data_IF_876122514758
#
_entry.id   IF_876122514758
#
_cell.length_a   1.000
_cell.length_b   1.000
_cell.length_c   1.000
_cell.angle_alpha   90.00
_cell.angle_beta   90.00
_cell.angle_gamma   90.00
#
_symmetry.space_group_name_H-M   'P 1'
#
loop_
_entity.id
_entity.type
_entity.pdbx_description
1 polymer ?
#
# COMPACT_ATOMS: atom_id res chain seq x y z
N UNK A 1 -5.97 -16.29 5.11
CA UNK A 1 -5.98 -15.84 6.23
C UNK A 1 -5.68 -16.51 7.41
N UNK A 2 -4.74 -16.09 8.60
CA UNK A 2 -4.66 -16.80 9.78
C UNK A 2 -6.31 -17.28 10.28
N UNK A 3 -5.84 -18.09 11.50
CA UNK A 3 -7.10 -18.17 12.09
C UNK A 3 -7.06 -17.35 13.29
N UNK A 4 -8.40 -17.35 14.26
CA UNK A 4 -8.24 -16.19 15.09
C UNK A 4 -7.86 -16.52 15.84
N UNK A 5 -7.31 -17.77 16.69
CA UNK A 5 -6.77 -18.15 17.99
C UNK A 5 -4.94 -18.09 17.49
N UNK A 6 -4.97 -18.45 16.25
CA UNK A 6 -3.39 -17.74 15.85
C UNK A 6 -3.09 -16.82 15.83
N UNK A 7 -3.86 -15.96 15.49
CA UNK A 7 -3.61 -14.16 15.03
C UNK A 7 -3.67 -13.51 16.99
N UNK A 8 -4.58 -14.15 17.55
CA UNK A 8 -4.93 -13.97 19.18
C UNK A 8 -3.16 -14.10 19.76
N UNK A 9 -2.87 -15.22 19.43
CA UNK A 9 -1.29 -15.94 20.25
C UNK A 9 0.29 -14.77 19.43
N UNK A 10 0.00 -14.38 18.67
CA UNK A 10 0.84 -13.48 18.01
C UNK A 10 0.41 -11.97 18.13
N UNK A 11 -1.20 -11.37 18.48
CA UNK A 11 -0.88 -10.14 18.83
C UNK A 11 -0.48 -10.74 20.61
N UNK A 12 -0.90 -11.87 21.38
CA UNK A 12 0.06 -11.51 22.70
C UNK A 12 1.54 -11.24 22.69
N UNK A 13 1.93 -12.24 21.84
CA UNK A 13 4.25 -12.23 21.58
C UNK A 13 3.99 -10.41 21.50
N UNK A 14 3.56 -9.82 20.58
CA UNK A 14 3.68 -8.66 20.12
C UNK A 14 3.62 -7.96 21.29
N UNK A 15 2.44 -7.69 22.21
CA UNK A 15 2.24 -6.38 23.13
C UNK A 15 2.83 -7.36 24.77
N UNK A 16 2.84 -8.57 25.18
CA UNK A 16 3.03 -9.18 26.19
C UNK A 16 4.37 -9.40 26.81
N UNK A 17 4.95 -10.22 25.26
CA UNK A 17 6.59 -10.47 25.19
C UNK A 17 7.27 -9.80 24.95
N UNK A 18 7.29 -8.81 24.49
CA UNK A 18 8.04 -7.43 23.64
C UNK A 18 8.04 -6.21 24.69
N UNK A 19 6.78 -5.94 25.21
CA UNK A 19 6.23 -5.28 25.96
C UNK A 19 6.75 -3.94 25.71
N UNK A 20 6.56 -3.02 24.31
CA UNK A 20 7.63 -2.13 23.63
C UNK A 20 6.11 -0.70 24.58
N UNK A 21 7.13 0.25 24.79
CA UNK A 21 6.88 1.18 25.43
C UNK A 21 6.61 2.27 24.41
N UNK A 22 7.56 2.60 23.63
CA UNK A 22 7.53 3.55 22.28
C UNK A 22 7.96 2.81 20.81
N UNK A 23 7.36 3.26 20.05
CA UNK A 23 7.77 3.23 18.89
C UNK A 23 9.39 2.98 18.07
N UNK A 24 9.77 3.77 18.69
CA UNK A 24 11.57 3.74 18.56
C UNK A 24 12.00 2.40 19.07
N UNK A 25 11.61 2.23 20.46
CA UNK A 25 11.97 0.57 20.37
C UNK A 25 11.20 -0.08 19.80
N UNK A 26 10.29 -0.71 19.50
CA UNK A 26 9.55 -1.23 18.39
C UNK A 26 10.51 -1.39 16.68
N UNK A 27 11.16 -0.20 16.46
CA UNK A 27 12.02 0.12 15.27
C UNK A 27 13.40 -0.46 15.48
N UNK A 28 13.79 0.31 16.92
CA UNK A 28 15.05 -0.91 17.01
C UNK A 28 15.28 -1.77 17.10
N UNK A 29 14.60 -2.79 18.02
CA UNK A 29 14.49 -4.23 17.53
C UNK A 29 14.15 -4.76 16.34
N UNK A 30 13.39 -4.50 15.34
CA UNK A 30 13.34 -4.47 14.30
C UNK A 30 14.76 -4.21 13.16
N UNK A 31 15.53 -3.33 13.77
CA UNK A 31 16.66 -3.53 12.69
C UNK A 31 17.88 -4.14 13.30
N UNK A 32 17.70 -4.92 15.08
CA UNK A 32 18.70 -5.82 15.64
C UNK A 32 18.47 -7.08 14.39
N UNK A 33 19.60 -7.39 14.13
CA UNK A 33 19.60 -8.71 13.65
C UNK A 33 19.34 -9.65 14.52
N UNK A 34 18.71 -9.56 15.85
CA UNK A 34 18.27 -11.06 16.56
C UNK A 34 17.40 -11.68 15.85
N UNK A 35 17.17 -13.13 15.79
CA UNK A 35 16.30 -14.15 15.27
C UNK A 35 15.07 -14.03 15.81
N UNK A 36 14.69 -12.68 16.52
CA UNK A 36 12.93 -12.36 16.66
C UNK A 36 12.74 -11.09 15.86
N UNK A 37 11.36 -11.65 15.26
CA UNK A 37 11.02 -10.76 14.66
C UNK A 37 9.66 -10.29 14.51
N UNK A 38 9.37 -9.11 15.48
CA UNK A 38 8.01 -8.76 15.76
C UNK A 38 7.35 -8.98 14.67
N UNK A 39 7.54 -8.64 13.31
CA UNK A 39 6.82 -8.32 11.83
C UNK A 39 6.45 -9.56 11.58
N UNK A 40 7.47 -10.80 11.81
CA UNK A 40 7.38 -11.93 11.56
C UNK A 40 6.86 -13.04 12.43
N UNK A 41 7.06 -13.30 13.94
CA UNK A 41 6.52 -13.61 15.08
C UNK A 41 5.45 -12.90 15.53
N UNK A 42 5.25 -12.01 14.95
CA UNK A 42 3.62 -11.11 15.81
C UNK A 42 2.89 -10.96 14.23
N UNK A 43 2.35 -9.75 14.24
CA UNK A 43 1.42 -9.85 13.88
C UNK A 43 1.82 -8.22 12.45
N UNK A 44 2.64 -8.37 11.25
CA UNK A 44 3.21 -7.19 10.10
C UNK A 44 1.84 -6.45 10.32
N UNK A 45 0.83 -6.25 9.91
CA UNK A 45 -0.08 -5.47 9.99
C UNK A 45 -0.44 -4.51 10.93
N UNK A 46 0.04 -4.66 12.39
CA UNK A 46 -0.32 -4.27 13.31
C UNK A 46 1.36 -3.45 13.47
N UNK A 47 2.08 -3.73 13.05
CA UNK A 47 3.04 -3.38 13.14
C UNK A 47 2.80 -1.78 12.56
N UNK A 48 2.79 -2.21 11.00
CA UNK A 48 2.95 -1.12 9.73
C UNK A 48 1.67 -0.30 10.31
N UNK A 49 0.38 -0.66 11.10
CA UNK A 49 -0.76 0.64 11.27
C UNK A 49 -0.30 1.52 12.30
N UNK A 50 0.98 0.80 13.28
CA UNK A 50 1.54 1.44 14.26
C UNK A 50 2.48 2.43 14.29
N UNK A 51 2.74 2.31 12.95
CA UNK A 51 4.16 3.20 12.08
C UNK A 51 3.61 3.74 11.58
N UNK A 52 2.78 3.38 10.64
CA UNK A 52 2.01 4.43 9.84
C UNK A 52 0.69 5.35 10.15
N UNK A 53 0.16 4.75 10.32
CA UNK A 53 -1.06 5.55 10.68
C UNK A 53 -1.58 6.02 12.42
N UNK A 54 -1.05 5.33 13.29
CA UNK A 54 -1.48 5.93 14.80
C UNK A 54 -0.07 6.78 15.03
N UNK A 55 1.16 6.26 14.63
CA UNK A 55 3.05 7.05 14.44
C UNK A 55 2.66 7.43 16.39
N UNK A 56 1.45 5.93 17.03
CA UNK A 56 1.84 5.41 18.48
C UNK A 56 1.56 4.45 18.78
N UNK A 57 1.59 4.03 20.39
CA UNK A 57 1.55 2.20 20.54
C UNK A 57 0.55 3.54 21.56
N UNK A 58 0.08 4.29 21.46
CA UNK A 58 -1.20 4.49 22.74
C UNK A 58 -2.49 3.78 22.04
N UNK A 59 -2.54 2.28 22.47
CA UNK A 59 -4.10 1.35 22.13
C UNK A 59 -5.23 2.42 22.28
N UNK A 60 -5.32 2.92 23.38
CA UNK A 60 -6.47 3.72 23.49
C UNK A 60 -7.16 4.39 22.60
N UNK A 61 -6.09 5.33 21.56
CA UNK A 61 -6.64 6.09 20.60
C UNK A 61 -6.92 5.19 19.15
N UNK A 62 -6.54 4.08 18.71
CA UNK A 62 -6.21 3.35 18.03
C UNK A 62 -7.86 3.24 17.16
N UNK A 63 -8.59 3.23 18.03
CA UNK A 63 -10.08 2.50 17.89
C UNK A 63 -10.60 3.86 17.15
N UNK A 64 -11.15 5.22 17.33
CA UNK A 64 -11.21 5.97 16.79
C UNK A 64 -10.53 6.78 15.88
N UNK A 65 -9.14 6.00 15.76
CA UNK A 65 -8.78 6.69 14.72
C UNK A 65 -8.62 5.75 13.18
N UNK A 66 -8.49 4.33 13.48
CA UNK A 66 -9.06 3.19 12.69
C UNK A 66 -10.82 4.47 12.14
N UNK A 67 -11.51 4.41 12.96
CA UNK A 67 -12.92 4.32 12.51
C UNK A 67 -12.73 5.94 11.82
N UNK A 68 -11.75 6.75 11.94
CA UNK A 68 -11.93 8.38 10.78
C UNK A 68 -11.09 7.54 9.77
N UNK A 69 -10.20 6.93 9.91
CA UNK A 69 -10.01 6.52 8.23
C UNK A 69 -10.82 5.93 7.47
N UNK A 70 -11.18 5.08 8.08
CA UNK A 70 -12.14 3.93 7.37
C UNK A 70 -13.70 4.51 6.92
N UNK A 71 -13.92 5.76 7.61
CA UNK A 71 -15.23 6.36 7.16
C UNK A 71 -15.03 7.38 5.96
N UNK A 72 -13.76 8.27 6.01
CA UNK A 72 -13.15 8.48 5.13
C UNK A 72 -13.06 7.73 3.59
N UNK A 73 -12.50 6.09 4.14
CA UNK A 73 -12.30 5.76 2.66
C UNK A 73 -13.87 5.37 1.91
N UNK A 74 -14.57 4.76 3.14
CA UNK A 74 -16.06 4.97 2.40
C UNK A 74 -16.68 6.07 1.52
N UNK A 75 -16.65 7.33 1.93
CA UNK A 75 -17.26 8.34 1.72
C UNK A 75 -16.34 8.46 0.12
N UNK A 76 -14.98 8.04 -0.12
CA UNK A 76 -14.34 8.11 -1.02
C UNK A 76 -15.01 7.40 -2.34
N UNK A 77 -14.63 6.16 -1.73
CA UNK A 77 -15.55 4.91 -2.59
C UNK A 77 -16.61 5.17 -3.22
N UNK A 78 -17.89 5.83 -2.08
CA UNK A 78 -19.29 6.10 -2.86
C UNK A 78 -19.05 7.10 -3.31
N UNK A 79 -18.64 8.28 -3.23
CA UNK A 79 -18.05 9.36 -4.33
C UNK A 79 -17.78 9.03 -6.17
N UNK A 80 -16.51 8.56 -5.50
CA UNK A 80 -15.68 7.76 -6.84
C UNK A 80 -15.95 6.49 -7.63
N UNK A 81 -16.53 6.61 -7.12
CA UNK A 81 -17.30 4.73 -7.73
C UNK A 81 -18.79 4.41 -8.35
N UNK A 82 -19.28 5.55 -7.88
CA UNK A 82 -20.91 5.78 -7.53
C UNK A 82 -21.50 5.58 -9.32
N UNK A 83 -20.76 6.09 -10.42
CA UNK A 83 -21.32 5.76 -11.71
C UNK A 83 -20.64 4.74 -12.09
N UNK A 84 -19.64 3.98 -11.62
CA UNK A 84 -18.63 2.89 -12.08
C UNK A 84 -20.07 1.88 -11.37
N UNK A 85 -20.39 1.98 -10.59
CA UNK A 85 -20.95 0.71 -9.38
C UNK A 85 -22.80 0.90 -10.17
N UNK A 86 -23.41 1.87 -10.33
CA UNK A 86 -24.29 2.51 -10.68
C UNK A 86 -24.62 3.41 -11.82
N UNK A 87 -24.13 2.88 -13.10
CA UNK A 87 -24.35 3.58 -14.83
C UNK A 87 -25.85 4.00 -14.56
N UNK A 88 -26.46 3.79 -13.89
CA UNK A 88 -28.02 4.24 -14.61
C UNK A 88 -28.17 5.69 -13.29
N UNK A 89 -27.78 5.86 -12.82
CA UNK A 89 -27.63 7.35 -11.72
C UNK A 89 -27.14 8.39 -12.71
N UNK A 90 -26.21 7.94 -14.32
CA UNK A 90 -25.95 9.51 -14.78
C UNK A 90 -27.49 9.65 -15.13
N UNK A 91 -26.85 11.37 -14.90
CA UNK A 91 -28.06 12.52 -15.41
C UNK A 91 -28.63 11.73 -16.97
N UNK A 92 -29.64 11.29 -17.26
CA UNK A 92 -30.43 11.32 -18.34
C UNK A 92 -30.27 12.00 -19.83
N UNK A 93 -30.35 13.54 -18.98
CA UNK A 93 -30.20 15.18 -19.70
C UNK A 93 -29.09 15.12 -20.27
N UNK A 94 -27.84 14.52 -20.20
CA UNK A 94 -26.61 15.17 -20.57
C UNK A 94 -26.59 14.34 -21.57
N UNK A 95 -26.22 14.78 -23.18
CA UNK A 95 -25.71 13.99 -24.45
C UNK A 95 -24.33 12.90 -23.88
N UNK A 96 -25.00 11.47 -24.15
CA UNK A 96 -23.58 10.89 -24.00
C UNK A 96 -22.17 11.17 -25.04
N UNK A 97 -22.85 11.53 -25.99
CA UNK A 97 -21.26 12.08 -26.83
C UNK A 97 -20.99 13.26 -26.88
N UNK A 98 -21.63 14.39 -25.90
CA UNK A 98 -20.82 15.60 -25.76
C UNK A 98 -19.66 15.46 -24.99
N UNK A 99 -18.99 16.71 -25.88
CA UNK A 99 -17.36 16.77 -25.90
C UNK A 99 -17.38 17.72 -24.71
N UNK A 100 -18.21 17.94 -23.56
CA UNK A 100 -18.49 19.03 -22.83
C UNK A 100 -17.26 18.72 -21.41
N UNK A 101 -16.22 18.97 -21.38
CA UNK A 101 -15.57 18.54 -19.92
C UNK A 101 -16.37 18.55 -18.63
N UNK A 102 -17.20 19.36 -18.71
CA UNK A 102 -18.08 18.90 -17.31
C UNK A 102 -19.55 18.11 -17.32
N UNK A 103 -19.27 17.54 -18.66
CA UNK A 103 -20.07 16.01 -18.62
C UNK A 103 -20.06 14.99 -17.75
N UNK A 104 -20.91 14.21 -17.41
CA UNK A 104 -20.80 13.61 -16.33
C UNK A 104 -20.25 12.14 -17.16
N UNK A 105 -20.52 12.01 -18.44
CA UNK A 105 -20.22 11.06 -19.33
C UNK A 105 -18.97 10.98 -19.64
N UNK A 106 -17.98 12.24 -19.77
CA UNK A 106 -16.94 12.20 -20.47
C UNK A 106 -16.00 12.08 -18.99
N UNK A 107 -16.39 12.42 -17.60
CA UNK A 107 -15.80 12.22 -16.05
C UNK A 107 -16.02 10.37 -16.18
N UNK A 108 -17.23 9.71 -16.34
CA UNK A 108 -16.68 8.35 -16.83
C UNK A 108 -16.39 7.67 -17.91
N UNK A 109 -16.23 7.95 -18.96
CA UNK A 109 -15.42 7.67 -19.47
C UNK A 109 -13.58 7.96 -19.51
N UNK A 110 -13.40 8.63 -18.84
CA UNK A 110 -11.74 9.39 -18.23
C UNK A 110 -11.86 8.10 -17.38
N UNK A 111 -12.55 7.74 -16.63
CA UNK A 111 -12.51 7.20 -15.00
C UNK A 111 -12.43 5.70 -15.67
N UNK A 112 -13.07 4.71 -16.73
CA UNK A 112 -12.88 3.48 -17.08
C UNK A 112 -11.73 3.19 -18.01
N UNK A 113 -10.78 4.48 -18.56
CA UNK A 113 -9.71 4.56 -18.97
C UNK A 113 -8.43 4.61 -18.26
N UNK A 114 -8.65 4.88 -16.89
CA UNK A 114 -7.50 5.04 -15.90
C UNK A 114 -7.60 3.29 -14.95
N UNK A 115 -9.14 3.29 -15.06
CA UNK A 115 -9.16 1.83 -14.33
C UNK A 115 -8.73 0.97 -15.39
N UNK A 116 -9.20 0.89 -16.71
CA UNK A 116 -8.56 0.10 -17.67
C UNK A 116 -7.35 -0.24 -17.72
N UNK A 117 -6.31 0.80 -17.40
CA UNK A 117 -4.57 1.08 -17.52
C UNK A 117 -4.27 0.30 -16.41
N UNK A 118 -4.63 0.56 -15.01
CA UNK A 118 -4.69 0.22 -13.95
C UNK A 118 -4.68 -1.10 -14.20
N UNK A 119 -5.87 -1.88 -13.99
CA UNK A 119 -6.51 -3.45 -14.16
C UNK A 119 -5.36 -4.28 -15.29
N UNK A 120 -4.41 -3.29 -16.13
CA UNK A 120 -3.73 -4.16 -16.94
C UNK A 120 -2.71 -5.15 -16.10
N UNK A 121 -2.04 -3.82 -14.89
CA UNK A 121 -1.25 -4.02 -14.56
C UNK A 121 -1.13 -4.80 -12.93
N UNK A 122 -2.92 -5.11 -13.18
CA UNK A 122 -3.24 -5.65 -11.48
C UNK A 122 -3.38 -7.23 -11.91
N UNK A 123 -3.91 -7.69 -13.08
CA UNK A 123 -4.10 -8.53 -13.81
C UNK A 123 -2.46 -9.46 -13.95
N UNK A 124 -1.12 -8.85 -13.77
CA UNK A 124 -0.11 -9.84 -14.02
C UNK A 124 0.80 -9.36 -12.73
N UNK A 125 -0.19 -9.11 -11.27
CA UNK A 125 0.98 -8.67 -10.34
C UNK A 125 0.89 -10.09 -9.79
N UNK A 126 1.81 -10.74 -9.43
CA UNK A 126 2.54 -11.86 -8.27
C UNK A 126 1.42 -12.84 -8.42
N UNK A 127 1.21 -13.05 -10.10
CA UNK A 127 0.30 -14.08 -10.21
C UNK A 127 0.53 -15.59 -9.69
N UNK A 128 1.96 -16.00 -9.11
CA UNK A 128 2.58 -17.21 -8.61
C UNK A 128 1.54 -17.63 -7.37
N UNK A 129 0.92 -16.17 -6.47
CA UNK A 129 0.35 -16.33 -5.45
C UNK A 129 -1.42 -16.48 -5.85
N UNK A 130 -2.15 -17.44 -5.46
CA UNK A 130 -3.65 -17.75 -5.36
C UNK A 130 -4.48 -16.31 -5.06
N UNK A 131 -3.75 -15.56 -3.73
CA UNK A 131 -4.53 -14.64 -3.38
C UNK A 131 -4.56 -13.82 -4.49
N UNK A 132 -3.39 -13.58 -5.32
CA UNK A 132 -3.48 -12.43 -6.04
C UNK A 132 -4.27 -12.76 -7.73
N UNK A 133 -4.56 -13.97 -7.40
CA UNK A 133 -5.62 -14.39 -8.57
C UNK A 133 -7.60 -14.07 -8.37
N UNK A 134 -7.45 -14.06 -7.08
CA UNK A 134 -8.60 -14.08 -6.60
C UNK A 134 -9.48 -12.74 -7.12
N UNK A 135 -10.51 -12.57 -7.98
CA UNK A 135 -11.68 -11.73 -8.71
C UNK A 135 -11.36 -10.46 -7.51
N UNK A 136 -11.42 -11.12 -6.33
CA UNK A 136 -12.18 -10.04 -4.86
C UNK A 136 -10.79 -9.07 -4.39
N UNK A 137 -9.76 -10.05 -4.41
CA UNK A 137 -8.45 -9.20 -4.25
C UNK A 137 -8.01 -8.53 -5.63
N UNK A 138 -8.03 -8.71 -6.91
CA UNK A 138 -8.17 -7.86 -8.33
C UNK A 138 -9.32 -6.74 -7.65
N UNK A 139 -10.58 -7.02 -7.40
CA UNK A 139 -11.30 -6.02 -7.43
C UNK A 139 -10.42 -4.67 -6.41
N UNK A 140 -10.37 -5.01 -4.77
CA UNK A 140 -9.97 -4.48 -4.10
C UNK A 140 -8.37 -3.17 -4.42
N UNK A 141 -7.23 -4.07 -5.14
CA UNK A 141 -6.47 -3.39 -5.59
C UNK A 141 -6.88 -2.37 -6.81
N UNK A 142 -7.88 -2.57 -7.71
CA UNK A 142 -8.29 -1.55 -8.48
C UNK A 142 -8.81 -0.82 -8.35
N UNK A 143 -9.93 -0.92 -6.88
CA UNK A 143 -10.56 0.35 -6.66
C UNK A 143 -9.57 1.30 -5.34
N UNK A 144 -8.75 0.68 -4.85
CA UNK A 144 -7.66 1.68 -3.88
C UNK A 144 -6.72 2.37 -5.26
N UNK A 145 -6.20 1.69 -5.83
CA UNK A 145 -5.46 2.39 -6.75
C UNK A 145 -6.19 3.33 -7.15
N UNK A 146 -7.13 3.65 -8.01
CA UNK A 146 -7.94 4.11 -9.01
C UNK A 146 -8.50 5.41 -7.87
N UNK A 147 -9.05 4.97 -6.41
CA UNK A 147 -9.29 6.37 -5.66
C UNK A 147 -8.20 7.16 -5.60
N UNK A 148 -6.67 6.46 -5.04
CA UNK A 148 -5.84 7.11 -4.74
C UNK A 148 -5.40 8.15 -6.33
N UNK A 149 -6.04 7.75 -7.54
CA UNK A 149 -5.75 8.40 -8.46
C UNK A 149 -6.19 9.30 -8.48
N UNK A 150 -7.16 9.29 -7.89
CA UNK A 150 -8.33 10.30 -7.85
C UNK A 150 -8.37 11.48 -6.89
N UNK A 151 -7.58 11.56 -6.42
CA UNK A 151 -6.96 12.10 -5.02
C UNK A 151 -6.02 12.40 -5.25
N UNK A 152 -4.67 12.44 -6.24
CA UNK A 152 -3.62 12.43 -7.14
C UNK A 152 -3.40 13.05 -8.29
N UNK A 153 -4.51 13.69 -8.95
CA UNK A 153 -4.75 14.14 -10.32
C UNK A 153 -3.47 14.42 -11.04
N UNK A 154 -2.46 14.81 -10.37
CA UNK A 154 -1.18 15.52 -10.56
C UNK A 154 0.01 14.37 -10.79
N UNK A 155 -0.29 13.21 -10.50
CA UNK A 155 0.47 12.43 -10.10
C UNK A 155 0.16 11.31 -11.16
N UNK A 156 -1.36 11.17 -11.30
CA UNK A 156 -1.89 9.99 -12.10
C UNK A 156 -1.16 8.81 -11.55
N UNK A 157 -1.68 7.60 -12.75
CA UNK A 157 -1.73 6.02 -12.31
C UNK A 157 -0.06 5.83 -12.42
N UNK A 158 0.51 5.46 -11.78
CA UNK A 158 2.25 5.22 -12.53
C UNK A 158 2.43 2.96 -12.71
N UNK A 159 2.87 2.94 -13.38
CA UNK A 159 3.11 1.50 -13.49
C UNK A 159 4.32 1.40 -12.16
N UNK A 160 4.01 -0.11 -11.48
CA UNK A 160 5.01 0.07 -10.28
C UNK A 160 4.30 0.32 -9.08
N UNK A 161 3.05 1.16 -9.31
CA UNK A 161 2.29 1.22 -7.58
C UNK A 161 1.28 0.46 -7.33
N UNK A 162 1.03 -0.64 -7.87
CA UNK A 162 0.30 -2.08 -7.60
C UNK A 162 1.15 -2.69 -6.74
N UNK A 163 2.85 -2.93 -6.99
CA UNK A 163 3.37 -3.67 -6.18
C UNK A 163 3.38 -3.44 -5.22
N UNK A 164 3.56 -1.51 -5.13
CA UNK A 164 3.43 -1.56 -3.67
C UNK A 164 2.56 -1.43 -3.06
N UNK A 165 1.28 -1.64 -3.46
CA UNK A 165 -0.09 -1.94 -2.77
C UNK A 165 -0.14 -3.65 -2.37
N UNK A 166 0.27 -4.72 -3.31
CA UNK A 166 0.53 -5.76 -3.23
C UNK A 166 0.64 -6.34 -2.13
N UNK A 167 1.96 -5.73 -1.69
CA UNK A 167 2.33 -6.60 -0.65
C UNK A 167 1.57 -6.25 0.88
N UNK A 168 1.43 -4.58 1.07
CA UNK A 168 0.32 -3.96 2.00
C UNK A 168 -0.78 -4.95 2.21
N UNK A 169 -1.46 -5.13 0.71
CA UNK A 169 -2.86 -5.81 0.89
C UNK A 169 -2.56 -7.59 1.84
N UNK A 170 -1.85 -8.21 1.19
CA UNK A 170 -1.53 -9.23 1.35
C UNK A 170 -1.16 -9.49 3.24
N UNK A 171 -0.34 -8.57 3.32
CA UNK A 171 -0.29 -8.23 5.16
C UNK A 171 -1.54 -8.07 6.03
N UNK A 172 -2.36 -7.52 5.65
CA UNK A 172 -3.72 -6.69 6.24
C UNK A 172 -4.78 -8.04 6.23
N UNK A 173 -4.59 -8.89 4.52
CA UNK A 173 -5.57 -9.93 5.08
C UNK A 173 -5.25 -11.05 5.06
N UNK A 174 -3.82 -11.67 5.35
CA UNK A 174 -3.26 -12.56 6.29
C UNK A 174 -3.69 -12.34 8.07
N UNK A 175 -3.38 -10.77 8.14
CA UNK A 175 -3.79 -11.19 9.99
C UNK A 175 -5.37 -10.89 10.13
N UNK A 176 -6.12 -10.45 9.14
CA UNK A 176 -7.34 -10.52 9.19
C UNK A 176 -8.43 -11.59 9.73
N UNK A 177 -9.17 -11.21 10.77
CA UNK A 177 -10.23 -12.32 11.06
C UNK A 177 -11.71 -12.03 11.14
N UNK A 178 -12.17 -13.27 10.90
CA UNK A 178 -13.50 -13.20 10.43
C UNK A 178 -14.58 -12.95 11.88
N UNK A 179 -15.47 -12.44 12.00
CA UNK A 179 -16.18 -11.96 12.63
C UNK A 179 -17.11 -13.62 13.64
N UNK A 180 -17.19 -14.36 12.67
CA UNK A 180 -17.55 -15.54 13.32
C UNK A 180 -17.02 -16.51 13.56
N UNK A 181 -15.57 -16.23 13.50
CA UNK A 181 -14.34 -17.18 13.92
C UNK A 181 -14.09 -17.02 15.24
N UNK A 182 -15.01 -16.60 16.07
CA UNK A 182 -15.15 -16.35 18.00
C UNK A 182 -16.72 -16.69 18.61
N UNK A 183 -16.24 -17.29 19.01
CA UNK A 183 -17.21 -18.56 20.11
C UNK A 183 -18.05 -17.15 20.85
N UNK A 184 -19.12 -17.21 20.57
CA UNK A 184 -20.05 -16.11 21.17
C UNK A 184 -20.28 -16.18 23.02
N UNK A 185 -19.73 -17.18 23.43
CA UNK A 185 -20.46 -17.83 25.00
C UNK A 185 -19.78 -16.73 25.87
N UNK A 186 -18.86 -15.81 25.51
CA UNK A 186 -18.41 -14.69 26.61
C UNK A 186 -18.65 -13.21 26.10
N UNK A 187 -18.62 -12.22 27.19
CA UNK A 187 -18.91 -10.67 26.87
C UNK A 187 -17.26 -10.49 26.37
N UNK A 188 -17.05 -10.29 25.36
CA UNK A 188 -15.65 -9.58 25.12
C UNK A 188 -15.26 -8.58 25.77
N UNK A 189 -13.48 -8.67 26.77
CA UNK A 189 -12.62 -8.21 27.24
C UNK A 189 -12.83 -6.70 26.26
N UNK A 190 -12.22 -5.20 27.25
CA UNK A 190 -11.99 -4.36 25.87
C UNK A 190 -10.60 -4.86 25.03
N UNK A 191 -9.87 -5.52 25.24
CA UNK A 191 -8.52 -6.06 24.78
C UNK A 191 -8.81 -7.10 23.58
N UNK A 192 -10.00 -7.76 23.66
CA UNK A 192 -10.56 -8.54 22.72
C UNK A 192 -11.27 -7.46 21.51
N UNK A 193 -11.75 -6.70 22.31
CA UNK A 193 -12.96 -5.62 21.21
C UNK A 193 -11.75 -5.16 20.35
N UNK A 194 -10.36 -4.40 21.21
CA UNK A 194 -9.61 -3.77 20.39
C UNK A 194 -8.89 -4.77 19.21
N UNK A 195 -8.65 -5.91 19.69
CA UNK A 195 -7.67 -6.76 18.55
C UNK A 195 -9.19 -6.91 17.27
N UNK A 196 -10.44 -7.78 17.87
CA UNK A 196 -11.51 -7.49 16.84
C UNK A 196 -10.92 -6.43 15.86
N UNK A 197 -11.25 -5.09 16.90
CA UNK A 197 -11.93 -3.77 15.69
C UNK A 197 -10.23 -3.56 14.65
N UNK A 198 -9.31 -4.33 15.16
CA UNK A 198 -8.06 -3.71 14.76
C UNK A 198 -7.75 -5.08 13.55
N UNK A 199 -8.46 -5.32 13.21
CA UNK A 199 -7.80 -6.93 12.73
C UNK A 199 -9.41 -7.38 11.67
N UNK A 200 -9.94 -6.37 11.98
CA UNK A 200 -11.93 -6.38 11.46
C UNK A 200 -11.31 -6.59 9.42
N UNK A 201 -12.08 -8.10 9.19
CA UNK A 201 -12.53 -8.76 8.03
C UNK A 201 -12.68 -8.12 6.68
N UNK A 202 -13.73 -7.20 7.54
CA UNK A 202 -14.80 -5.89 6.46
C UNK A 202 -13.73 -5.17 6.15
N UNK A 203 -12.83 -4.35 6.91
CA UNK A 203 -11.82 -3.63 6.76
C UNK A 203 -10.65 -3.36 5.89
N UNK A 204 -9.87 -4.38 5.16
CA UNK A 204 -8.97 -4.88 4.58
C UNK A 204 -8.95 -4.11 3.45
N UNK A 205 -9.81 -3.49 2.99
CA UNK A 205 -9.31 -2.51 1.54
C UNK A 205 -8.94 -1.18 2.14
N UNK A 206 -9.88 -0.99 2.91
CA UNK A 206 -9.80 0.55 3.76
C UNK A 206 -8.30 0.84 4.82
N UNK A 207 -8.07 -0.36 5.19
CA UNK A 207 -6.79 -0.32 6.39
C UNK A 207 -5.61 -0.37 4.96
N UNK A 208 -5.44 -1.14 3.82
CA UNK A 208 -4.94 -0.79 2.97
C UNK A 208 -4.89 0.24 1.85
N UNK A 209 -5.98 0.64 2.00
CA UNK A 209 -5.42 2.27 1.12
C UNK A 209 -5.23 2.66 2.43
N UNK A 210 -5.36 3.16 3.30
CA UNK A 210 -4.77 4.38 4.46
C UNK A 210 -3.30 3.95 4.47
N UNK A 211 -2.70 2.85 4.64
CA UNK A 211 -1.30 2.15 4.75
C UNK A 211 -0.75 2.48 3.43
N UNK A 212 -1.67 2.46 2.30
CA UNK A 212 -0.57 2.52 0.94
C UNK A 212 -0.70 4.44 1.00
N UNK A 213 -1.68 4.90 0.87
CA UNK A 213 -1.27 6.63 1.34
C UNK A 213 -0.38 7.26 1.90
N UNK A 214 -0.06 6.58 3.17
CA UNK A 214 1.17 6.89 3.96
C UNK A 214 2.24 6.42 3.57
N UNK A 215 2.33 5.15 2.57
CA UNK A 215 4.11 4.84 2.09
C UNK A 215 3.95 5.87 1.26
N UNK A 216 2.84 6.18 0.20
CA UNK A 216 2.88 6.91 -1.03
C UNK A 216 3.20 8.79 -0.77
N UNK A 217 2.86 9.12 0.32
CA UNK A 217 3.68 10.39 1.42
C UNK A 217 5.17 10.78 1.15
N UNK A 218 5.96 9.50 1.18
CA UNK A 218 7.41 9.33 0.98
C UNK A 218 7.74 8.94 -0.25
N UNK A 219 6.86 8.07 -0.85
CA UNK A 219 7.32 7.63 -2.18
C UNK A 219 6.82 8.32 -3.31
N UNK A 220 5.99 9.22 -3.40
CA UNK A 220 4.85 10.18 -4.41
C UNK A 220 6.42 10.41 -5.27
N UNK A 221 7.11 11.48 -4.89
CA UNK A 221 8.70 12.00 -5.37
C UNK A 221 9.15 11.04 -6.41
N UNK A 222 8.96 9.81 -5.81
CA UNK A 222 9.86 8.84 -7.04
C UNK A 222 9.33 8.01 -8.30
N UNK A 223 7.94 9.10 -8.20
CA UNK A 223 6.53 8.84 -9.62
C UNK A 223 6.63 10.42 -10.05
N UNK A 224 6.87 11.42 -9.96
CA UNK A 224 6.86 12.63 -10.05
C UNK A 224 7.43 12.43 -11.33
N UNK A 225 7.34 12.95 -12.75
CA UNK A 225 7.60 13.50 -13.78
C UNK A 225 8.70 14.95 -13.44
N UNK A 226 9.47 14.84 -14.22
CA UNK A 226 10.33 16.36 -14.49
C UNK A 226 9.89 17.62 -15.75
N UNK A 227 8.84 16.77 -16.26
CA UNK A 227 8.24 17.45 -17.39
C UNK A 227 8.16 19.14 -16.97
N UNK A 228 7.79 19.56 -15.43
CA UNK A 228 7.05 20.82 -15.75
C UNK A 228 8.32 21.37 -14.72
N UNK A 229 9.29 21.12 -14.27
CA UNK A 229 10.66 21.88 -13.89
C UNK A 229 10.69 23.05 -14.69
N UNK A 230 10.10 24.13 -14.86
CA UNK A 230 10.68 25.10 -15.21
C UNK A 230 11.57 26.22 -14.15
N UNK A 231 12.99 26.17 -14.87
CA UNK A 231 14.36 26.92 -15.02
C UNK A 231 14.45 27.28 -13.92
N UNK A 232 13.54 27.08 -12.39
CA UNK A 232 14.19 28.10 -10.97
C UNK A 232 14.49 27.02 -9.94
N UNK A 233 14.16 25.39 -9.87
CA UNK A 233 14.58 24.90 -8.52
C UNK A 233 15.94 23.54 -9.43
N UNK A 234 17.12 23.63 -9.35
CA UNK A 234 18.19 22.62 -9.38
C UNK A 234 18.68 22.61 -8.07
N UNK A 235 17.64 22.08 -7.35
CA UNK A 235 17.62 21.10 -6.02
C UNK A 235 17.26 20.02 -5.93
N UNK A 236 18.08 18.57 -5.34
CA UNK A 236 17.40 17.14 -5.77
C UNK A 236 16.81 16.18 -6.74
N UNK A 237 17.84 15.52 -6.92
CA UNK A 237 17.45 14.15 -7.81
C UNK A 237 17.07 13.22 -7.10
N UNK A 238 15.51 12.97 -6.82
CA UNK A 238 14.53 12.24 -6.42
C UNK A 238 13.93 11.34 -7.35
N UNK A 239 14.34 11.49 -8.73
CA UNK A 239 14.05 10.82 -9.68
C UNK A 239 14.66 9.17 -9.68
N UNK A 240 13.91 7.83 -9.91
CA UNK A 240 14.35 6.16 -9.94
C UNK A 240 15.65 6.49 -10.40
N UNK A 241 15.81 7.22 -11.80
CA UNK A 241 16.66 7.26 -12.60
C UNK A 241 18.11 8.21 -11.92
N UNK A 242 18.04 9.29 -11.03
CA UNK A 242 19.20 10.05 -10.12
C UNK A 242 19.78 8.70 -9.23
N UNK A 243 18.58 8.36 -8.57
CA UNK A 243 19.16 7.28 -7.74
C UNK A 243 19.72 5.93 -8.04
N UNK A 244 19.36 5.37 -9.21
CA UNK A 244 19.74 4.45 -9.85
C UNK A 244 21.47 4.67 -10.50
N UNK A 245 21.44 5.80 -10.50
CA UNK A 245 22.79 6.08 -10.99
C UNK A 245 23.98 6.49 -10.25
N UNK A 246 23.48 6.78 -8.78
CA UNK A 246 23.92 7.15 -7.57
C UNK A 246 24.53 5.93 -7.11
N UNK A 247 23.26 4.78 -7.07
CA UNK A 247 24.15 3.86 -6.08
C UNK A 247 25.05 2.89 -7.89
N UNK A 248 25.00 2.87 -8.54
CA UNK A 248 26.07 2.54 -9.89
C UNK A 248 26.96 3.42 -9.57
N UNK A 249 27.16 4.76 -9.80
CA UNK A 249 28.67 5.62 -9.62
C UNK A 249 29.18 5.97 -8.48
N UNK A 250 28.32 5.74 -7.70
CA UNK A 250 29.12 6.66 -6.08
C UNK A 250 29.13 4.94 -5.54
N UNK A 251 27.88 4.37 -5.27
CA UNK A 251 27.64 2.83 -4.14
C UNK A 251 28.50 2.08 -4.62
N UNK A 252 28.45 1.39 -5.51
CA UNK A 252 28.93 0.18 -6.38
C UNK A 252 30.79 0.29 -7.08
N UNK A 253 30.74 1.95 -6.93
CA UNK A 253 31.74 2.62 -7.49
C UNK A 253 32.76 2.29 -6.10
N UNK A 254 32.08 3.01 -5.33
CA UNK A 254 33.29 2.87 -4.22
C UNK A 254 33.45 1.19 -3.62
N UNK A 255 32.69 0.13 -3.82
CA UNK A 255 32.70 -1.08 -3.53
C UNK A 255 33.37 -2.31 -4.35
N UNK A 256 32.81 -1.79 -5.54
CA UNK A 256 33.69 -2.54 -6.81
C UNK A 256 34.15 -1.98 -8.00
N UNK A 257 34.85 -1.20 -7.90
CA UNK A 257 35.09 -0.28 -8.97
C UNK A 257 35.10 -1.04 -10.47
N UNK A 258 35.82 -2.14 -10.17
CA UNK A 258 35.79 -3.15 -11.79
C UNK A 258 34.33 -3.82 -12.29
N UNK A 259 33.75 -3.99 -11.64
CA UNK A 259 31.99 -4.33 -11.99
C UNK A 259 31.56 -3.53 -12.55
N UNK A 260 31.61 -1.68 -11.86
CA UNK A 260 30.51 -1.04 -12.43
C UNK A 260 30.99 -0.77 -13.59
N UNK A 261 32.80 -0.45 -13.64
CA UNK A 261 33.25 0.08 -15.02
C UNK A 261 32.82 -0.77 -16.49
N UNK A 262 32.87 -2.29 -15.75
CA UNK A 262 32.34 -2.80 -17.05
C UNK A 262 30.63 -3.33 -17.32
N UNK A 263 29.93 -2.52 -16.04
CA UNK A 263 28.84 -2.72 -16.67
C UNK A 263 28.38 -1.50 -17.76
N UNK A 264 29.04 -0.61 -17.40
CA UNK A 264 29.34 0.53 -17.69
C UNK A 264 30.01 0.78 -18.80
N UNK A 265 30.56 -0.30 -19.52
CA UNK A 265 31.15 -0.88 -20.28
C UNK A 265 30.28 -1.65 -21.87
N UNK A 266 29.56 -2.52 -20.83
CA UNK A 266 28.64 -3.09 -21.07
C UNK A 266 26.95 -2.45 -21.56
N UNK A 267 27.41 -1.46 -21.70
CA UNK A 267 25.91 0.03 -21.38
C UNK A 267 24.83 -0.34 -20.68
N UNK A 268 24.63 -1.31 -20.26
CA UNK A 268 23.62 -2.13 -19.46
C UNK A 268 23.21 -0.64 -18.41
N UNK A 269 22.23 -0.16 -18.22
CA UNK A 269 21.33 0.93 -17.84
C UNK A 269 21.20 0.62 -16.30
N UNK A 270 21.59 1.15 -14.95
CA UNK A 270 21.27 1.05 -14.10
C UNK A 270 20.17 0.51 -13.03
N UNK A 271 19.13 1.41 -13.91
CA UNK A 271 17.94 0.90 -13.78
C UNK A 271 17.06 -0.97 -14.24
N UNK A 272 18.08 -1.01 -15.02
CA UNK A 272 17.89 -2.57 -15.82
C UNK A 272 18.06 -3.93 -14.58
N UNK A 273 18.87 -3.48 -13.91
CA UNK A 273 19.27 -4.61 -13.16
C UNK A 273 19.45 -3.78 -11.12
N UNK A 274 18.92 -2.64 -11.13
CA UNK A 274 18.73 -2.28 -9.31
C UNK A 274 16.65 -2.02 -9.86
N UNK A 275 16.48 -3.44 -10.57
CA UNK A 275 14.90 -3.00 -10.93
C UNK A 275 14.13 -3.06 -9.29
N UNK A 276 14.60 -3.73 -8.21
CA UNK A 276 14.50 -3.83 -6.70
C UNK A 276 14.12 -2.37 -6.05
N UNK A 277 15.21 -1.31 -6.76
CA UNK A 277 15.04 0.59 -6.77
C UNK A 277 14.03 0.81 -6.97
N UNK A 278 13.66 0.43 -8.25
CA UNK A 278 12.25 1.04 -9.00
C UNK A 278 10.96 0.09 -8.33
N UNK A 279 10.81 -0.73 -8.00
CA UNK A 279 10.17 -2.06 -7.22
C UNK A 279 10.37 -2.62 -6.15
N UNK A 280 10.32 -1.86 -5.19
CA UNK A 280 10.87 -2.34 -3.90
C UNK A 280 9.53 -3.76 -3.38
N UNK A 281 8.51 -3.89 -4.32
CA UNK A 281 7.52 -4.57 -3.64
C UNK A 281 8.18 -6.12 -3.50
N UNK A 282 8.62 -6.70 -4.55
CA UNK A 282 9.29 -8.23 -4.77
C UNK A 282 9.42 -8.70 -3.78
N UNK A 283 10.88 -8.35 -2.69
CA UNK A 283 11.20 -8.81 -1.73
C UNK A 283 10.29 -9.10 -0.36
N UNK A 284 9.19 -8.22 -0.54
CA UNK A 284 8.33 -8.45 0.81
C UNK A 284 7.78 -9.83 1.14
N UNK A 285 7.62 -10.68 -0.12
CA UNK A 285 6.46 -11.34 -0.14
C UNK A 285 7.33 -13.01 -0.26
N UNK A 286 8.74 -13.20 -0.05
CA UNK A 286 9.57 -14.13 -0.59
C UNK A 286 9.61 -14.33 0.99
N UNK A 287 9.56 -13.94 2.53
CA UNK A 287 9.59 -14.72 3.62
C UNK A 287 8.76 -14.71 4.40
N UNK A 288 7.95 -16.15 3.45
CA UNK A 288 7.37 -17.12 4.25
C UNK A 288 7.82 -18.51 4.36
#
# INVERSE_FOLDING_TARGET
>A
MRTAEESRQRWETLFTHYQFSSLEELKQTLKSKNHSNPCEDGLRSVCWKAFLLHKSLDRAAWPAQLWDTRAAYSALREHFLKYIEHPDDLPSTADPLAEDDNSPWQSLRQNETIRAEILQDVERCLQENYFFREPTTKRRMLDILFIFVKLNPDLGYRQGMHELLAPVLWSIWQDAIQKDSLDGSNVPSKHDQLFMQTLDSDYIEHDAFSIFCAIMQTAKSFYEHDEMKSVSSRQDGSSIIARSEHIHQVILGSVDPELSSHLQTIEILPQIYLTWVVYPGHRILETD
#
